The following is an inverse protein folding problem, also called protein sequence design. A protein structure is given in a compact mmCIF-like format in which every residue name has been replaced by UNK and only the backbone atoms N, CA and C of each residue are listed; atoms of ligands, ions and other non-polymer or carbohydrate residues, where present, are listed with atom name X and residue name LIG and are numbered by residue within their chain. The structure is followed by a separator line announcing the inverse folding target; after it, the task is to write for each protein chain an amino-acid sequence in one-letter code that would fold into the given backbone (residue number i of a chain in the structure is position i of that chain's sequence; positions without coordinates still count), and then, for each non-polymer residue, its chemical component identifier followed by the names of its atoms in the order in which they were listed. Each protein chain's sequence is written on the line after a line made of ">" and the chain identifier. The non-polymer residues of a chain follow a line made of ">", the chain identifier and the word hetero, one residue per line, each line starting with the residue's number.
data_IF_528168078694
#
_entry.id   IF_528168078694
#
_cell.length_a   1.000
_cell.length_b   1.000
_cell.length_c   1.000
_cell.angle_alpha   90.00
_cell.angle_beta   90.00
_cell.angle_gamma   90.00
#
_symmetry.space_group_name_H-M   'P 1'
#
loop_
_entity.id
_entity.type
_entity.pdbx_description
1 polymer ?
#
# COMPACT_ATOMS: atom_id res chain seq x y z
N UNK A 1 10.39 8.84 -7.16
CA UNK A 1 11.79 9.29 -7.14
C UNK A 1 12.21 10.25 -7.84
N UNK A 2 11.48 11.10 -8.53
CA UNK A 2 12.00 12.25 -9.39
C UNK A 2 12.14 13.73 -8.07
N UNK A 3 11.31 13.84 -7.53
CA UNK A 3 10.75 14.92 -6.71
C UNK A 3 11.75 15.56 -5.64
N UNK A 4 12.66 14.61 -5.41
CA UNK A 4 13.87 14.78 -4.10
C UNK A 4 15.07 14.85 -4.42
N UNK A 5 15.39 13.96 -5.48
CA UNK A 5 16.75 13.54 -6.12
C UNK A 5 16.89 14.96 -6.96
N UNK A 6 15.39 15.53 -7.55
CA UNK A 6 15.25 17.10 -7.94
C UNK A 6 15.75 17.75 -6.99
N UNK A 7 15.20 17.61 -5.79
CA UNK A 7 15.94 18.87 -5.10
C UNK A 7 16.87 19.09 -4.40
N UNK A 8 17.65 17.61 -4.63
CA UNK A 8 18.96 17.14 -3.83
C UNK A 8 20.01 17.33 -4.93
N UNK A 9 19.74 16.95 -6.22
CA UNK A 9 20.41 17.72 -7.79
C UNK A 9 20.61 19.00 -7.34
N UNK A 10 19.07 19.78 -7.25
CA UNK A 10 18.77 21.55 -7.19
C UNK A 10 20.22 22.03 -6.29
N UNK A 11 19.64 21.59 -4.96
CA UNK A 11 20.73 22.02 -3.97
C UNK A 11 22.27 21.47 -4.03
N UNK A 12 22.59 20.59 -4.97
CA UNK A 12 23.88 20.23 -5.28
C UNK A 12 24.51 21.11 -6.57
N UNK A 13 23.29 21.00 -7.63
CA UNK A 13 24.19 21.67 -8.40
C UNK A 13 24.38 23.52 -8.33
N UNK A 14 23.33 23.57 -7.72
CA UNK A 14 23.38 25.00 -6.73
C UNK A 14 24.91 25.17 -6.08
N UNK A 15 25.10 24.33 -4.88
CA UNK A 15 26.32 24.94 -4.46
C UNK A 15 27.37 24.43 -5.24
N UNK A 16 27.40 23.66 -6.12
CA UNK A 16 28.26 23.57 -7.29
C UNK A 16 28.83 24.74 -8.29
N UNK A 17 27.72 25.31 -7.94
CA UNK A 17 28.20 26.05 -9.48
C UNK A 17 28.13 27.54 -8.36
N UNK A 18 27.93 27.95 -7.15
CA UNK A 18 28.68 29.00 -5.97
C UNK A 18 29.40 28.69 -5.76
N UNK A 19 30.41 27.69 -5.86
CA UNK A 19 31.83 27.32 -6.04
C UNK A 19 32.93 27.98 -6.74
N UNK A 20 32.04 28.33 -8.02
CA UNK A 20 32.61 28.96 -9.33
C UNK A 20 32.55 29.92 -9.34
N UNK A 21 31.75 31.06 -8.86
CA UNK A 21 31.38 32.07 -8.78
C UNK A 21 30.53 32.34 -9.67
N UNK A 22 29.21 31.73 -10.03
CA UNK A 22 28.48 31.89 -11.27
C UNK A 22 26.96 32.37 -11.00
N UNK A 23 26.79 33.32 -11.56
CA UNK A 23 25.36 33.81 -10.89
C UNK A 23 24.20 33.66 -12.07
N UNK A 24 23.77 32.06 -11.32
CA UNK A 24 22.61 31.76 -12.26
C UNK A 24 21.35 32.24 -11.54
N UNK A 25 20.10 32.67 -12.34
CA UNK A 25 18.80 33.02 -12.27
C UNK A 25 18.12 31.44 -11.83
N UNK A 26 17.20 31.50 -10.46
CA UNK A 26 16.61 30.61 -9.83
C UNK A 26 15.37 30.44 -11.27
N UNK A 27 14.83 31.20 -12.06
CA UNK A 27 14.40 31.21 -12.87
C UNK A 27 14.36 29.91 -14.25
N UNK A 28 16.09 29.95 -14.28
CA UNK A 28 16.85 29.56 -15.36
C UNK A 28 16.60 28.11 -15.17
N UNK A 29 16.75 27.83 -13.48
CA UNK A 29 16.73 25.97 -13.00
C UNK A 29 15.46 25.82 -13.04
N UNK A 30 14.25 26.59 -12.49
CA UNK A 30 12.85 25.95 -12.62
C UNK A 30 12.58 25.29 -14.65
N UNK A 31 13.21 26.45 -15.47
CA UNK A 31 12.67 26.70 -16.94
C UNK A 31 13.60 24.90 -17.52
N UNK A 32 14.36 24.83 -16.76
CA UNK A 32 15.63 23.31 -16.83
C UNK A 32 14.84 22.38 -16.67
N UNK A 33 14.37 22.43 -15.09
CA UNK A 33 13.89 21.41 -14.64
C UNK A 33 12.37 21.01 -15.16
N UNK A 34 11.53 22.33 -15.73
CA UNK A 34 10.19 22.14 -16.50
C UNK A 34 10.68 21.29 -17.90
N UNK A 35 11.69 21.95 -18.99
CA UNK A 35 12.06 21.29 -19.90
C UNK A 35 12.24 20.50 -20.24
N UNK A 36 13.24 19.53 -18.95
CA UNK A 36 13.82 18.23 -19.10
C UNK A 36 12.76 17.21 -18.33
N UNK A 37 11.21 17.85 -18.26
CA UNK A 37 10.53 16.89 -17.93
C UNK A 37 10.56 16.19 -16.41
N UNK A 38 11.58 16.56 -16.16
CA UNK A 38 11.68 16.01 -14.42
C UNK A 38 10.97 16.53 -13.39
N UNK A 39 9.70 17.41 -13.40
CA UNK A 39 9.18 17.85 -12.69
C UNK A 39 7.42 17.58 -12.77
N UNK A 40 7.02 16.63 -14.29
CA UNK A 40 6.35 16.45 -14.71
C UNK A 40 5.85 15.25 -13.47
N UNK A 41 5.87 14.77 -12.35
CA UNK A 41 6.07 13.70 -11.46
C UNK A 41 6.10 14.07 -10.22
N UNK A 42 6.07 15.43 -9.64
CA UNK A 42 6.18 15.63 -8.47
C UNK A 42 4.19 16.41 -8.38
N UNK A 43 3.91 16.31 -6.95
CA UNK A 43 2.89 16.50 -6.93
C UNK A 43 2.08 18.18 -6.98
N UNK A 44 1.37 18.56 -7.50
CA UNK A 44 1.02 20.00 -8.55
C UNK A 44 1.30 20.52 -6.85
N UNK A 45 0.55 20.05 -5.64
CA UNK A 45 1.00 21.11 -5.24
C UNK A 45 2.25 21.30 -4.39
N UNK A 46 3.20 20.60 -4.44
CA UNK A 46 4.97 20.73 -4.14
C UNK A 46 5.33 21.67 -5.46
N UNK A 47 4.95 21.19 -6.43
CA UNK A 47 5.44 22.15 -7.02
C UNK A 47 4.44 24.00 -6.90
N UNK A 48 3.55 24.05 -7.15
CA UNK A 48 3.00 25.12 -6.78
C UNK A 48 3.40 26.01 -5.61
N UNK A 49 3.72 25.35 -4.57
CA UNK A 49 4.71 25.65 -3.19
C UNK A 49 6.19 26.43 -3.18
N UNK A 50 6.48 25.43 -4.56
CA UNK A 50 7.96 25.74 -4.92
C UNK A 50 7.93 26.91 -5.69
N UNK A 51 7.16 26.84 -6.79
CA UNK A 51 6.88 28.28 -7.45
C UNK A 51 6.46 29.14 -7.05
N UNK A 52 5.59 29.43 -6.98
CA UNK A 52 5.03 30.54 -5.86
C UNK A 52 6.06 30.79 -5.00
N UNK A 53 6.30 30.28 -4.05
CA UNK A 53 7.28 30.73 -3.17
C UNK A 53 8.48 31.40 -3.94
N UNK A 54 9.47 30.52 -4.85
CA UNK A 54 10.26 30.85 -5.14
C UNK A 54 9.86 32.31 -6.33
N UNK A 55 9.14 31.94 -6.75
CA UNK A 55 8.86 33.27 -7.95
C UNK A 55 7.79 34.60 -6.79
N UNK A 56 7.38 34.31 -5.71
CA UNK A 56 7.07 35.48 -5.11
C UNK A 56 8.76 36.36 -4.35
N UNK A 57 9.50 35.59 -3.84
CA UNK A 57 10.78 35.94 -3.88
C UNK A 57 11.51 36.27 -4.77
N UNK A 58 11.01 36.06 -5.75
CA UNK A 58 11.84 36.76 -7.45
C UNK A 58 11.46 38.49 -7.69
N UNK A 59 9.90 38.18 -7.38
CA UNK A 59 9.33 39.40 -8.14
C UNK A 59 9.64 40.66 -6.77
N UNK A 60 9.85 40.25 -5.84
CA UNK A 60 9.45 41.02 -4.37
C UNK A 60 11.02 41.90 -3.98
N UNK A 61 11.85 41.19 -4.08
CA UNK A 61 13.59 41.11 -4.19
C UNK A 61 14.42 41.76 -5.10
N UNK A 62 15.27 42.84 -5.45
CA UNK A 62 16.74 42.44 -5.90
C UNK A 62 17.56 41.59 -5.29
N UNK A 63 17.29 40.01 -6.01
CA UNK A 63 18.14 39.07 -5.49
C UNK A 63 17.54 38.55 -4.14
N UNK A 64 17.07 37.34 -3.68
CA UNK A 64 16.90 36.59 -2.65
C UNK A 64 18.17 36.41 -1.88
N UNK A 65 18.67 36.44 -1.00
CA UNK A 65 19.47 35.80 -0.17
C UNK A 65 19.71 34.31 -0.37
N UNK A 66 20.45 34.13 -0.79
CA UNK A 66 20.88 32.36 -0.68
C UNK A 66 19.89 31.40 0.25
N UNK A 67 20.56 32.04 1.77
CA UNK A 67 20.33 31.68 2.82
C UNK A 67 18.66 31.05 2.98
N UNK A 68 17.53 32.22 2.59
CA UNK A 68 16.60 32.15 2.32
C UNK A 68 15.98 30.91 1.84
N UNK A 69 16.54 30.54 0.78
CA UNK A 69 16.08 29.71 -0.29
C UNK A 69 16.13 28.20 0.59
N UNK A 70 17.42 28.15 1.27
CA UNK A 70 17.81 27.25 2.20
C UNK A 70 17.04 26.84 3.45
N UNK A 71 16.90 28.02 3.23
CA UNK A 71 15.76 27.90 5.15
C UNK A 71 14.24 27.50 4.71
N UNK A 72 13.91 28.29 3.66
CA UNK A 72 12.60 27.66 2.56
C UNK A 72 12.55 25.93 2.80
N UNK A 73 13.79 25.22 2.11
CA UNK A 73 13.75 24.01 1.47
C UNK A 73 13.94 23.10 3.27
N UNK A 74 14.63 23.72 4.33
CA UNK A 74 14.73 23.12 5.79
C UNK A 74 13.21 23.03 6.11
N UNK A 75 12.26 24.27 6.07
CA UNK A 75 11.25 24.18 6.83
C UNK A 75 10.09 23.15 6.05
N UNK A 76 10.12 23.10 4.35
CA UNK A 76 9.52 22.12 3.93
C UNK A 76 10.23 20.66 4.59
N UNK A 77 11.32 20.50 4.51
CA UNK A 77 11.56 19.52 5.25
C UNK A 77 11.01 18.70 6.25
N UNK A 78 10.56 19.85 7.63
CA UNK A 78 10.44 19.84 8.65
C UNK A 78 8.95 19.44 9.27
N UNK A 79 8.41 20.85 7.95
CA UNK A 79 6.57 20.46 7.68
C UNK A 79 6.35 18.88 7.51
N UNK A 80 7.12 18.39 6.13
CA UNK A 80 6.91 17.04 5.62
C UNK A 80 7.21 16.34 6.87
N UNK A 81 8.31 16.23 7.74
CA UNK A 81 8.42 15.12 8.87
C UNK A 81 7.26 15.55 9.61
N UNK A 82 7.24 16.67 10.38
CA UNK A 82 5.86 16.82 11.21
C UNK A 82 4.54 15.82 10.71
N UNK A 83 4.18 16.39 9.00
CA UNK A 83 2.75 15.22 8.90
C UNK A 83 3.02 14.53 8.83
N UNK A 84 4.58 13.51 8.69
CA UNK A 84 4.70 12.28 8.69
C UNK A 84 3.93 11.51 9.65
N UNK A 85 4.73 12.35 11.36
CA UNK A 85 4.52 11.93 12.68
C UNK A 85 3.14 11.83 12.24
N UNK A 86 2.25 13.30 12.19
CA UNK A 86 0.97 13.44 12.38
C UNK A 86 0.04 12.06 11.56
N UNK A 87 0.16 11.62 10.44
CA UNK A 87 -0.14 10.68 9.90
C UNK A 87 0.35 9.11 10.56
N UNK A 88 1.01 8.88 11.41
CA UNK A 88 2.03 7.93 11.59
C UNK A 88 0.75 7.76 13.07
N UNK A 89 0.62 8.18 13.88
CA UNK A 89 -0.35 8.60 14.62
C UNK A 89 -1.70 7.93 14.88
N UNK A 90 -1.83 8.41 13.31
CA UNK A 90 -3.68 7.40 13.41
C UNK A 90 -3.86 6.68 13.57
N UNK A 91 -5.16 5.67 13.82
CA UNK A 91 -5.30 4.42 13.73
C UNK A 91 -4.84 3.73 12.05
N UNK A 92 -5.78 4.60 11.49
CA UNK A 92 -5.88 4.34 9.84
C UNK A 92 -5.67 5.81 8.67
N UNK A 93 -5.22 5.37 7.80
CA UNK A 93 -5.08 6.38 6.94
C UNK A 93 -5.97 6.52 5.87
N UNK A 94 -6.28 7.78 5.40
CA UNK A 94 -6.53 7.29 3.48
C UNK A 94 -5.88 7.24 2.49
N UNK A 95 -6.46 6.21 1.53
CA UNK A 95 -5.51 6.25 0.02
C UNK A 95 -4.22 7.59 -0.20
N UNK A 96 -5.03 8.57 -0.22
CA UNK A 96 -4.12 10.19 -0.12
C UNK A 96 -2.95 10.11 1.14
N UNK A 97 -3.21 10.00 2.33
CA UNK A 97 -2.42 10.00 3.67
C UNK A 97 -1.24 8.89 3.11
N UNK A 98 -1.53 7.81 2.84
CA UNK A 98 -0.86 7.12 2.57
C UNK A 98 0.23 7.16 1.10
N UNK A 99 -0.49 7.86 0.00
CA UNK A 99 0.68 8.32 -0.98
C UNK A 99 1.56 9.18 -0.54
N UNK A 100 0.72 10.19 0.38
CA UNK A 100 2.17 11.24 1.23
C UNK A 100 2.95 10.31 2.32
N UNK A 101 2.82 9.54 2.82
CA UNK A 101 3.49 8.90 3.62
C UNK A 101 4.77 7.81 3.09
N UNK A 102 4.22 7.23 1.77
CA UNK A 102 5.18 6.47 0.80
C UNK A 102 5.92 7.77 0.04
N UNK A 103 5.41 8.73 0.04
CA UNK A 103 6.38 9.84 -0.85
C UNK A 103 7.51 9.95 0.38
N UNK A 104 7.31 10.18 1.81
CA UNK A 104 8.25 10.77 2.77
C UNK A 104 9.23 9.39 3.18
N UNK A 105 8.49 8.35 2.85
CA UNK A 105 9.34 6.90 3.37
C UNK A 105 10.37 7.00 2.57
N UNK A 106 9.98 7.08 1.24
CA UNK A 106 11.43 6.75 -0.27
C UNK A 106 12.33 7.96 -0.02
N UNK A 107 12.14 9.06 0.90
CA UNK A 107 13.34 10.07 1.17
C UNK A 107 14.13 9.73 2.73
N UNK A 108 13.84 8.63 2.84
CA UNK A 108 14.95 8.53 4.23
C UNK A 108 15.96 7.68 3.67
N UNK A 109 17.35 8.31 3.96
CA UNK A 109 18.64 7.94 3.35
C UNK A 109 18.93 6.39 4.23
N UNK A 110 18.39 6.38 5.30
CA UNK A 110 18.71 5.13 6.04
C UNK A 110 17.72 3.72 5.28
N UNK A 111 18.28 2.71 4.03
CA UNK A 111 17.58 1.64 4.04
C UNK A 111 16.23 0.50 4.94
N UNK A 112 17.17 0.59 6.69
CA UNK A 112 16.56 -0.04 7.43
C UNK A 112 15.55 1.06 8.14
N UNK A 113 15.42 2.16 8.24
CA UNK A 113 14.39 3.01 8.67
C UNK A 113 13.53 3.04 7.21
N UNK A 114 13.69 3.09 6.27
CA UNK A 114 12.76 2.55 5.11
C UNK A 114 12.08 1.91 5.33
N UNK A 115 12.71 0.39 5.70
CA UNK A 115 11.57 -0.60 5.59
C UNK A 115 10.57 -0.99 7.00
N UNK A 116 11.58 -0.21 8.26
CA UNK A 116 10.84 0.18 9.49
C UNK A 116 9.52 0.88 9.64
N UNK A 117 9.60 1.94 8.43
CA UNK A 117 8.35 2.86 8.19
C UNK A 117 7.45 2.37 7.36
N UNK A 118 7.98 1.37 6.17
CA UNK A 118 6.85 1.02 5.52
C UNK A 118 6.18 -0.61 6.45
N UNK A 119 6.70 -1.22 6.87
CA UNK A 119 6.41 -2.25 7.88
C UNK A 119 5.07 -1.59 8.94
N UNK A 120 5.47 -0.06 9.58
CA UNK A 120 4.73 0.35 9.93
C UNK A 120 3.26 0.24 9.46
N UNK A 121 3.21 1.04 7.86
CA UNK A 121 2.04 1.36 6.95
C UNK A 121 1.38 0.50 6.92
N UNK A 122 2.08 -0.73 6.54
CA UNK A 122 1.02 -2.08 6.73
C UNK A 122 -0.49 -1.86 7.20
N UNK A 123 0.34 -1.13 8.74
CA UNK A 123 -1.00 -1.52 9.66
C UNK A 123 -1.85 -0.25 9.95
N UNK A 124 -1.97 0.97 9.03
CA UNK A 124 -2.76 2.24 8.29
C UNK A 124 -3.29 1.61 7.36
N UNK A 125 -3.33 0.78 6.67
CA UNK A 125 -4.34 0.48 5.51
C UNK A 125 -5.72 0.32 6.02
N UNK A 126 -6.71 1.37 5.33
CA UNK A 126 -8.35 1.35 6.13
C UNK A 126 -8.67 -0.21 5.61
N UNK A 127 -9.27 -0.40 6.62
CA UNK A 127 -10.09 -2.02 6.34
C UNK A 127 -11.51 -1.86 5.77
N UNK A 128 -11.81 -3.21 4.84
CA UNK A 128 -12.67 -2.84 3.90
C UNK A 128 -13.34 -4.53 4.22
N UNK A 129 -14.89 -4.07 5.02
CA UNK A 129 -15.11 -5.53 4.99
C UNK A 129 -16.22 -5.65 3.81
N UNK A 130 -15.99 -7.07 3.34
CA UNK A 130 -16.45 -7.36 2.22
C UNK A 130 -17.85 -8.03 2.48
N UNK A 131 -18.32 -7.80 3.07
CA UNK A 131 -20.04 -8.00 3.89
C UNK A 131 -20.92 -6.87 3.49
N UNK A 132 -20.23 -5.65 3.49
CA UNK A 132 -20.66 -4.85 3.07
C UNK A 132 -20.99 -4.08 1.77
N UNK A 133 -20.54 -4.98 1.04
CA UNK A 133 -20.43 -4.64 -0.71
C UNK A 133 -22.07 -4.85 -0.74
N UNK A 134 -22.32 -4.06 -1.90
CA UNK A 134 -23.51 -3.99 -2.59
C UNK A 134 -23.71 -4.36 -3.85
N UNK A 135 -22.52 -5.45 -3.77
CA UNK A 135 -22.86 -6.02 -5.37
C UNK A 135 -23.74 -7.22 -5.18
N UNK A 136 -24.99 -7.82 -6.20
CA UNK A 136 -26.26 -8.71 -5.61
C UNK A 136 -25.15 -10.38 -6.10
N UNK A 137 -25.17 -10.92 -5.17
CA UNK A 137 -25.40 -12.02 -5.05
C UNK A 137 -23.85 -12.78 -4.70
N UNK A 138 -23.04 -12.04 -4.84
CA UNK A 138 -21.72 -12.06 -4.52
C UNK A 138 -20.58 -11.69 -3.34
N UNK A 139 -21.42 -10.36 -2.66
CA UNK A 139 -20.68 -9.84 -1.27
C UNK A 139 -19.94 -10.81 -0.32
N UNK A 140 -20.27 -11.88 0.07
CA UNK A 140 -20.36 -13.11 0.72
C UNK A 140 -19.00 -13.84 0.08
N UNK A 141 -18.61 -13.58 -1.25
CA UNK A 141 -17.87 -14.24 -2.07
C UNK A 141 -16.60 -12.88 -2.64
N UNK A 142 -16.67 -12.06 -2.21
CA UNK A 142 -15.59 -10.71 -2.74
C UNK A 142 -14.09 -10.60 -1.94
N UNK A 143 -13.83 -11.96 -0.94
CA UNK A 143 -12.78 -11.47 -0.01
C UNK A 143 -11.44 -11.23 -0.87
N UNK A 144 -11.39 -11.90 -1.99
CA UNK A 144 -10.20 -11.66 -3.03
C UNK A 144 -10.18 -9.67 -3.57
N UNK A 145 -11.56 -9.64 -3.87
CA UNK A 145 -11.80 -8.02 -4.56
C UNK A 145 -11.64 -6.88 -2.48
N UNK A 146 -11.88 -7.07 -2.36
CA UNK A 146 -11.62 -6.32 -0.37
C UNK A 146 -10.27 -6.57 0.01
N UNK A 147 -9.71 -7.93 -0.64
CA UNK A 147 -7.98 -7.57 0.04
C UNK A 147 -7.32 -6.70 -1.50
N UNK A 148 -7.54 -7.15 -2.66
CA UNK A 148 -7.05 -5.97 -3.67
C UNK A 148 -7.19 -4.76 -3.14
N UNK A 149 -8.44 -4.54 -2.77
CA UNK A 149 -8.92 -3.08 -2.49
C UNK A 149 -7.74 -2.73 -1.23
N UNK A 150 -7.85 -2.78 -0.15
CA UNK A 150 -6.77 -2.58 0.80
C UNK A 150 -5.53 -3.08 -0.12
N UNK A 151 -4.85 -3.68 -0.45
CA UNK A 151 -3.31 -2.99 -1.18
C UNK A 151 -3.49 -2.15 -1.91
N UNK A 152 -4.24 -2.07 -2.74
CA UNK A 152 -4.35 -0.35 -3.73
C UNK A 152 -4.58 0.87 -2.87
N UNK A 153 -4.96 0.67 -1.57
CA UNK A 153 -5.06 1.76 -0.67
C UNK A 153 -3.86 1.39 0.01
N UNK A 154 -2.80 0.54 0.26
CA UNK A 154 -1.82 0.86 0.62
C UNK A 154 -0.66 1.04 -0.87
N UNK A 155 -1.06 1.16 -1.59
CA UNK A 155 0.17 2.03 -2.52
C UNK A 155 -0.60 3.83 -2.58
N UNK A 156 -1.66 4.11 -2.30
CA UNK A 156 -2.06 5.19 -2.18
C UNK A 156 -3.15 5.55 -3.54
N UNK A 157 -3.81 4.43 -3.83
CA UNK A 157 -4.54 4.43 -4.83
C UNK A 157 -5.84 4.71 -4.22
N UNK A 158 -6.78 6.09 -4.78
CA UNK A 158 -8.14 6.09 -4.38
C UNK A 158 -8.88 5.22 -4.90
N UNK A 159 -9.95 4.86 -4.12
CA UNK A 159 -11.41 3.81 -5.14
C UNK A 159 -11.63 5.00 -6.42
N UNK A 160 -11.80 4.29 -7.04
CA UNK A 160 -11.77 5.25 -8.76
C UNK A 160 -13.48 5.34 -8.56
N UNK A 161 -14.34 4.93 -7.75
CA UNK A 161 -15.84 4.98 -7.97
C UNK A 161 -16.48 5.41 -6.41
N UNK A 162 -15.80 6.46 -6.03
CA UNK A 162 -15.98 7.27 -4.95
C UNK A 162 -17.26 6.49 -4.01
N UNK A 163 -18.77 6.24 -4.94
CA UNK A 163 -20.03 6.55 -4.48
C UNK A 163 -20.25 5.28 -3.86
N UNK A 164 -19.79 4.12 -4.38
CA UNK A 164 -19.60 2.44 -4.28
C UNK A 164 -18.28 2.01 -3.32
N UNK A 165 -18.74 1.22 -2.72
CA UNK A 165 -17.72 0.69 -1.53
C UNK A 165 -16.11 0.23 -2.51
N UNK A 166 -15.18 0.41 -1.99
CA UNK A 166 -14.10 0.35 -2.91
C UNK A 166 -13.84 -0.93 -3.45
N UNK A 167 -13.93 -2.20 -2.27
CA UNK A 167 -14.07 -3.80 -3.48
C UNK A 167 -15.40 -3.92 -4.09
N UNK A 168 -16.30 -3.29 -4.44
CA UNK A 168 -17.82 -2.79 -5.22
C UNK A 168 -16.97 -2.04 -6.51
N UNK A 169 -16.47 -1.09 -6.33
CA UNK A 169 -15.69 -0.95 -7.54
C UNK A 169 -14.42 -1.36 -8.72
N UNK A 170 -13.40 -2.47 -7.43
CA UNK A 170 -12.47 -2.94 -8.45
C UNK A 170 -13.53 -4.52 -8.99
N UNK A 171 -14.45 -5.26 -8.41
CA UNK A 171 -15.43 -5.74 -9.03
C UNK A 171 -15.56 -5.60 -10.33
N UNK A 172 -16.19 -4.33 -10.15
CA UNK A 172 -17.06 -3.00 -11.42
C UNK A 172 -16.03 -3.08 -12.67
N UNK A 173 -14.80 -3.20 -12.09
CA UNK A 173 -13.59 -2.65 -13.02
C UNK A 173 -13.39 -4.30 -13.83
N UNK A 174 -13.25 -5.15 -13.06
CA UNK A 174 -13.50 -6.49 -13.42
C UNK A 174 -14.24 -7.10 -14.79
N UNK A 175 -15.70 -6.74 -13.96
CA UNK A 175 -16.52 -6.60 -15.32
C UNK A 175 -16.82 -6.07 -16.75
N UNK A 176 -16.39 -4.60 -16.16
CA UNK A 176 -16.40 -4.20 -17.13
C UNK A 176 -15.21 -4.15 -18.31
N UNK A 177 -13.71 -4.61 -17.67
CA UNK A 177 -12.91 -4.61 -18.71
C UNK A 177 -12.48 -6.20 -18.82
N UNK A 178 -12.91 -6.72 -18.07
CA UNK A 178 -11.87 -8.04 -18.04
C UNK A 178 -13.37 -9.84 -18.12
N UNK A 179 -14.47 -9.36 -18.55
CA UNK A 179 -15.56 -10.00 -18.25
C UNK A 179 -15.36 -11.65 -18.16
N UNK A 180 -14.70 -11.78 -18.88
CA UNK A 180 -13.80 -13.47 -19.09
C UNK A 180 -13.35 -14.33 -18.18
N UNK A 181 -12.77 -13.07 -17.41
CA UNK A 181 -12.05 -13.58 -16.08
C UNK A 181 -13.17 -13.55 -14.97
N UNK A 182 -12.87 -14.68 -14.66
CA UNK A 182 -13.27 -14.81 -12.79
C UNK A 182 -12.81 -13.84 -11.77
N UNK A 183 -13.56 -14.20 -10.24
CA UNK A 183 -12.54 -13.72 -9.36
C UNK A 183 -11.20 -14.82 -9.05
N UNK A 184 -10.49 -15.29 -10.06
CA UNK A 184 -9.38 -15.75 -9.53
C UNK A 184 -8.26 -15.53 -9.59
N UNK A 185 -7.05 -15.93 -9.44
CA UNK A 185 -5.81 -15.76 -9.55
C UNK A 185 -5.12 -14.68 -10.64
N UNK A 186 -6.15 -15.04 -12.40
CA UNK A 186 -5.56 -14.20 -12.98
C UNK A 186 -6.62 -12.80 -13.45
N UNK A 187 -7.82 -13.02 -12.52
CA UNK A 187 -8.58 -11.85 -12.45
C UNK A 187 -7.78 -11.01 -12.10
N UNK A 188 -7.11 -11.55 -10.63
CA UNK A 188 -6.57 -10.72 -9.79
C UNK A 188 -5.44 -9.79 -10.24
N UNK A 189 -4.62 -10.62 -11.26
CA UNK A 189 -3.40 -9.81 -12.08
C UNK A 189 -3.95 -9.06 -13.26
N UNK A 190 -5.20 -9.59 -13.66
CA UNK A 190 -5.26 -8.51 -14.52
C UNK A 190 -6.15 -7.07 -14.16
N UNK A 191 -6.73 -7.15 -13.24
CA UNK A 191 -7.28 -5.91 -12.11
C UNK A 191 -5.84 -5.56 -11.63
N UNK A 192 -5.08 -6.04 -11.01
CA UNK A 192 -3.69 -5.45 -10.61
C UNK A 192 -3.18 -4.70 -11.98
N UNK A 193 -3.03 -5.22 -13.17
CA UNK A 193 -1.86 -4.64 -14.24
C UNK A 193 -2.85 -3.41 -14.80
N UNK A 194 -4.20 -3.24 -14.69
CA UNK A 194 -5.39 -2.29 -14.64
C UNK A 194 -4.33 -0.84 -14.28
N UNK A 195 -4.22 -1.54 -12.93
CA UNK A 195 -3.38 0.25 -11.93
C UNK A 195 -2.12 0.19 -11.83
N UNK A 196 -1.65 -0.59 -13.12
CA UNK A 196 0.26 -0.64 -12.92
C UNK A 196 1.13 -1.38 -12.20
N UNK A 197 0.27 -2.43 -11.47
CA UNK A 197 0.96 -3.11 -10.12
C UNK A 197 1.36 -4.22 -11.46
N UNK A 198 2.08 -5.02 -10.74
CA UNK A 198 2.74 -6.54 -11.28
C UNK A 198 2.14 -7.27 -9.76
N UNK A 199 1.56 -8.31 -10.17
CA UNK A 199 0.86 -9.11 -9.56
C UNK A 199 1.50 -10.86 -9.40
N UNK A 200 2.10 -11.43 -8.57
CA UNK A 200 3.09 -12.56 -8.87
C UNK A 200 3.07 -13.41 -7.48
N UNK A 201 3.29 -14.52 -7.20
CA UNK A 201 3.49 -15.57 -6.07
C UNK A 201 4.43 -15.55 -5.40
N UNK A 202 4.99 -15.51 -4.28
CA UNK A 202 5.92 -15.74 -3.44
C UNK A 202 6.78 -17.02 -3.37
N UNK A 203 4.98 -18.16 -3.23
CA UNK A 203 5.85 -19.57 -2.60
C UNK A 203 6.05 -20.33 -4.36
N UNK A 204 5.92 -19.79 -5.22
CA UNK A 204 6.39 -20.30 -6.48
C UNK A 204 5.07 -21.35 -6.90
N UNK A 205 3.99 -21.42 -6.14
CA UNK A 205 2.81 -22.07 -6.70
C UNK A 205 1.99 -21.22 -7.64
N UNK A 206 2.57 -21.88 -8.72
CA UNK A 206 1.95 -20.93 -9.77
C UNK A 206 0.17 -20.79 -10.02
N UNK A 207 0.45 -19.34 -10.56
CA UNK A 207 -1.27 -18.81 -10.99
C UNK A 207 -2.42 -20.15 -11.58
N UNK A 208 -1.97 -21.26 -11.60
CA UNK A 208 -2.92 -21.87 -13.09
C UNK A 208 -3.29 -22.90 -12.56
N UNK A 209 -3.25 -23.46 -11.42
CA UNK A 209 -3.66 -24.84 -10.95
C UNK A 209 -4.87 -24.37 -9.93
N UNK A 210 -6.02 -24.21 -10.00
CA UNK A 210 -7.13 -24.27 -8.69
C UNK A 210 -7.12 -25.28 -7.76
N UNK A 211 -5.71 -26.07 -7.38
CA UNK A 211 -5.71 -27.07 -6.64
C UNK A 211 -5.37 -26.23 -5.35
N UNK A 212 -6.13 -26.36 -3.97
CA UNK A 212 -5.91 -26.15 -3.08
C UNK A 212 -5.13 -26.86 -2.31
N UNK A 213 -3.59 -27.70 -2.82
CA UNK A 213 -3.59 -28.77 -2.46
C UNK A 213 -2.38 -29.16 -1.43
N UNK A 214 -1.83 -28.23 -1.27
CA UNK A 214 -0.62 -28.29 -0.50
C UNK A 214 -0.75 -27.77 1.45
N UNK A 215 -1.28 -29.14 2.38
CA UNK A 215 -0.76 -28.49 3.55
C UNK A 215 0.62 -28.45 4.10
N UNK A 216 1.11 -26.76 3.84
CA UNK A 216 2.32 -26.27 4.21
C UNK A 216 2.00 -25.55 5.03
N UNK A 217 2.33 -25.89 6.48
CA UNK A 217 2.49 -24.37 7.54
C UNK A 217 3.73 -23.75 6.94
N UNK A 218 3.94 -22.63 6.74
CA UNK A 218 5.07 -22.12 6.68
C UNK A 218 5.82 -21.33 8.00
N UNK A 219 6.02 -21.81 8.33
CA UNK A 219 7.77 -21.48 9.62
C UNK A 219 7.96 -19.70 9.46
N UNK A 220 7.98 -19.44 10.55
CA UNK A 220 8.48 -17.89 11.11
C UNK A 220 9.80 -17.32 10.15
N UNK A 221 10.72 -18.11 9.93
CA UNK A 221 11.86 -18.18 8.86
C UNK A 221 11.60 -18.00 7.68
N UNK A 222 10.28 -18.80 7.20
CA UNK A 222 10.20 -18.52 5.74
C UNK A 222 9.60 -17.43 5.49
N UNK A 223 8.65 -16.92 6.30
CA UNK A 223 8.38 -15.39 6.29
C UNK A 223 8.88 -14.49 6.57
N UNK A 224 10.25 -14.32 6.65
CA UNK A 224 11.17 -13.56 7.58
C UNK A 224 12.37 -13.38 6.05
N UNK A 225 12.27 -14.69 5.54
CA UNK A 225 13.22 -14.79 4.45
C UNK A 225 12.30 -14.37 2.81
N UNK A 226 11.36 -14.77 2.76
CA UNK A 226 10.35 -14.27 1.77
C UNK A 226 9.09 -13.86 1.55
N UNK A 227 8.64 -13.13 2.49
CA UNK A 227 7.84 -12.33 2.91
C UNK A 227 7.96 -10.95 3.01
N UNK A 228 8.52 -11.13 4.17
CA UNK A 228 9.27 -9.68 5.37
C UNK A 228 9.50 -8.72 4.09
N UNK A 229 10.58 -9.41 3.06
CA UNK A 229 11.32 -8.25 2.50
C UNK A 229 10.63 -7.55 1.68
N UNK A 230 9.37 -7.96 1.17
CA UNK A 230 8.31 -7.20 0.73
C UNK A 230 7.54 -6.51 1.16
N UNK A 231 7.31 -6.79 2.28
CA UNK A 231 6.46 -5.77 3.35
C UNK A 231 7.47 -4.48 3.40
N UNK A 232 8.34 -4.78 3.54
CA UNK A 232 9.72 -3.61 3.78
C UNK A 232 10.01 -2.85 2.86
N UNK A 233 9.67 -3.32 1.88
CA UNK A 233 9.46 -2.73 0.30
C UNK A 233 8.16 -1.71 0.21
N UNK A 234 7.40 -1.90 0.99
CA UNK A 234 5.71 -1.46 0.87
C UNK A 234 4.82 -2.06 -0.46
N UNK A 235 5.47 -3.00 -0.18
CA UNK A 235 4.42 -4.03 -1.27
C UNK A 235 3.50 -4.13 -0.26
N UNK A 236 1.92 -5.01 -1.45
CA UNK A 236 1.09 -5.58 -0.53
C UNK A 236 1.17 -6.99 -0.78
N UNK A 237 0.89 -7.77 0.20
CA UNK A 237 0.85 -9.30 0.22
C UNK A 237 -0.78 -9.71 0.22
N UNK A 238 -1.60 -10.82 -0.04
CA UNK A 238 -2.49 -11.62 0.15
C UNK A 238 -2.18 -13.02 0.34
N UNK A 239 -2.98 -13.56 0.98
CA UNK A 239 -2.83 -14.74 1.75
C UNK A 239 -3.90 -15.40 1.04
N UNK A 240 -3.87 -16.61 0.48
CA UNK A 240 -4.86 -17.45 0.60
C UNK A 240 -5.25 -18.18 1.17
N UNK A 241 -5.92 -18.76 2.16
CA UNK A 241 -6.44 -19.96 2.92
C UNK A 241 -6.85 -20.63 2.13
N UNK A 242 -6.99 -22.01 2.77
CA UNK A 242 -8.43 -23.38 2.66
C UNK A 242 -9.16 -23.79 3.72
N UNK A 243 -10.37 -23.83 3.81
CA UNK A 243 -10.72 -24.43 5.02
C UNK A 243 -11.13 -25.41 4.77
N UNK A 244 -10.88 -26.75 4.72
CA UNK A 244 -11.72 -27.65 3.88
C UNK A 244 -11.70 -27.45 2.41
N UNK A 245 -12.66 -27.58 2.14
CA UNK A 245 -13.12 -27.42 0.35
C UNK A 245 -13.43 -26.18 0.00
N UNK A 246 -13.44 -25.33 1.14
CA UNK A 246 -13.50 -23.52 0.22
C UNK A 246 -12.48 -22.63 0.52
N UNK A 247 -11.96 -22.09 -0.43
CA UNK A 247 -10.80 -20.88 -0.47
C UNK A 247 -11.23 -19.69 0.56
N UNK A 248 -10.47 -19.02 1.31
CA UNK A 248 -10.31 -17.18 1.51
C UNK A 248 -9.21 -16.65 1.35
N UNK A 249 -9.50 -15.19 1.10
CA UNK A 249 -8.47 -14.68 0.93
C UNK A 249 -8.34 -13.26 2.25
N UNK A 250 -7.24 -13.19 2.77
CA UNK A 250 -6.60 -12.14 3.45
C UNK A 250 -5.92 -11.20 3.41
N UNK A 251 -5.34 -9.73 3.94
CA UNK A 251 -4.36 -9.40 3.49
C UNK A 251 -3.20 -8.89 4.70
N UNK A 252 -2.08 -9.47 4.11
CA UNK A 252 -1.11 -9.35 5.35
C UNK A 252 -0.49 -7.73 5.84
N UNK A 253 -0.64 -7.76 7.11
CA UNK A 253 0.09 -6.81 7.91
C UNK A 253 1.24 -6.64 8.11
N UNK A 254 1.55 -7.25 8.94
CA UNK A 254 2.87 -7.73 9.57
C UNK A 254 3.05 -9.11 9.92
N UNK A 255 4.69 -9.49 10.12
CA UNK A 255 5.26 -11.00 10.60
C UNK A 255 5.52 -10.52 12.24
N UNK A 256 5.37 -11.58 13.06
CA UNK A 256 6.27 -11.63 14.01
C UNK A 256 6.26 -12.89 14.62
N UNK A 257 7.38 -13.31 15.56
CA UNK A 257 8.19 -14.40 16.18
C UNK A 257 6.56 -15.50 16.62
N UNK A 258 5.67 -14.66 17.17
CA UNK A 258 4.47 -15.55 17.10
C UNK A 258 3.76 -15.68 16.05
N UNK A 259 3.41 -15.30 14.58
CA UNK A 259 2.35 -15.23 14.15
C UNK A 259 2.57 -13.86 13.35
N UNK A 260 1.20 -14.19 12.32
CA UNK A 260 1.14 -13.21 11.19
C UNK A 260 -0.54 -12.24 11.67
N UNK A 261 -0.07 -10.63 11.45
CA UNK A 261 -0.95 -9.86 11.61
C UNK A 261 -1.95 -9.85 10.18
N UNK A 262 -3.24 -9.75 10.09
CA UNK A 262 -4.03 -9.85 8.68
C UNK A 262 -5.36 -8.72 9.19
N UNK A 263 -6.20 -8.03 8.08
CA UNK A 263 -6.69 -8.07 7.46
C UNK A 263 -7.74 -9.22 6.80
N UNK A 264 -8.40 -9.98 7.62
CA UNK A 264 -9.80 -10.45 7.16
C UNK A 264 -10.68 -10.43 7.17
N UNK A 265 -11.43 -9.99 5.73
CA UNK A 265 -12.54 -9.02 5.21
C UNK A 265 -13.58 -10.17 5.57
N UNK A 266 -13.98 -11.14 5.92
CA UNK A 266 -15.34 -11.74 6.03
C UNK A 266 -15.47 -11.25 7.75
N UNK A 267 -14.23 -11.65 8.60
CA UNK A 267 -14.73 -11.54 9.99
C UNK A 267 -13.39 -12.03 10.37
N UNK A 268 -13.47 -12.83 12.10
CA UNK A 268 -12.79 -13.86 12.66
C UNK A 268 -12.40 -15.58 12.27
N UNK A 269 -11.58 -16.01 12.01
CA UNK A 269 -11.66 -17.40 11.72
C UNK A 269 -11.25 -18.39 13.27
N UNK A 270 -12.40 -18.94 13.18
CA UNK A 270 -12.05 -20.06 14.20
C UNK A 270 -11.22 -21.40 14.17
N UNK A 271 -9.85 -21.30 15.19
CA UNK A 271 -8.68 -22.09 14.42
C UNK A 271 -9.12 -23.68 14.56
N UNK A 272 -9.92 -23.79 15.74
CA UNK A 272 -10.59 -24.82 16.20
C UNK A 272 -11.51 -25.66 15.80
N UNK A 273 -12.31 -24.90 14.77
CA UNK A 273 -13.20 -25.76 14.16
C UNK A 273 -12.99 -26.60 12.33
N UNK A 274 -13.84 -27.69 12.94
CA UNK A 274 -13.56 -28.44 11.67
C UNK A 274 -14.73 -28.27 10.81
N UNK A 275 -15.69 -27.39 10.39
CA UNK A 275 -16.81 -27.00 9.57
C UNK A 275 -16.37 -25.34 9.41
N UNK A 276 -16.31 -25.40 7.72
CA UNK A 276 -16.04 -23.68 6.96
C UNK A 276 -16.88 -22.60 7.82
N UNK A 277 -18.23 -23.17 7.28
CA UNK A 277 -19.41 -22.40 7.95
C UNK A 277 -19.36 -21.99 9.33
N UNK A 278 -18.75 -23.26 10.05
CA UNK A 278 -18.73 -22.84 11.81
C UNK A 278 -17.57 -22.07 12.25
N UNK A 279 -16.63 -22.24 11.65
CA UNK A 279 -15.65 -21.61 11.11
C UNK A 279 -15.44 -19.85 10.97
N UNK A 280 -16.00 -19.86 10.33
CA UNK A 280 -16.00 -18.61 9.74
C UNK A 280 -17.70 -17.66 10.15
N UNK A 281 -18.95 -18.06 10.45
CA UNK A 281 -20.02 -17.60 10.09
C UNK A 281 -20.19 -17.12 11.69
N UNK A 282 -19.52 -17.85 12.57
CA UNK A 282 -19.68 -16.96 14.28
C UNK A 282 -18.84 -15.89 14.69
N UNK A 283 -17.81 -15.81 13.60
CA UNK A 283 -17.10 -14.25 14.31
C UNK A 283 -17.06 -13.54 12.75
N UNK A 284 -18.18 -13.81 11.98
CA UNK A 284 -18.42 -13.31 10.57
C UNK A 284 -18.58 -11.67 10.96
N UNK A 285 -17.99 -11.05 10.14
CA UNK A 285 -18.43 -9.36 9.99
C UNK A 285 -20.07 -9.08 10.65
N UNK A 286 -20.35 -8.19 10.86
CA UNK A 286 -21.78 -7.80 10.70
C UNK A 286 -21.86 -6.63 8.95
N UNK A 287 -22.96 -6.68 8.74
CA UNK A 287 -22.79 -5.45 7.37
C UNK A 287 -22.52 -4.14 7.75
N UNK A 288 -23.10 -3.88 8.58
CA UNK A 288 -23.33 -2.50 9.49
C UNK A 288 -22.89 -2.80 10.72
N UNK A 289 -22.25 -1.18 11.54
CA UNK A 289 -22.40 -1.12 12.96
C UNK A 289 -21.31 -1.80 13.89
N UNK A 290 -21.90 -2.26 14.65
CA UNK A 290 -21.22 -2.90 15.60
C UNK A 290 -21.19 -4.01 15.44
N UNK A 291 -19.74 -4.57 15.31
CA UNK A 291 -19.13 -6.03 14.74
C UNK A 291 -18.76 -6.07 13.23
N UNK A 292 -18.57 -4.59 12.62
CA UNK A 292 -18.39 -4.96 11.28
C UNK A 292 -17.02 -4.76 10.92
N UNK A 293 -16.25 -5.12 11.76
CA UNK A 293 -14.99 -4.89 11.92
C UNK A 293 -14.11 -5.96 12.64
N UNK A 294 -14.98 -7.20 13.11
CA UNK A 294 -14.02 -8.34 13.82
C UNK A 294 -12.67 -8.64 13.37
N UNK A 295 -12.91 -8.69 11.44
CA UNK A 295 -11.63 -9.13 11.33
C UNK A 295 -10.55 -8.12 10.95
N UNK A 296 -10.94 -6.86 11.62
CA UNK A 296 -9.77 -5.45 11.59
C UNK A 296 -8.31 -6.34 12.38
N UNK A 297 -7.09 -6.68 11.67
CA UNK A 297 -5.58 -6.52 12.65
C UNK A 297 -6.03 -7.95 12.92
N UNK A 298 -6.78 -8.65 12.70
CA UNK A 298 -6.70 -9.80 13.38
C UNK A 298 -5.67 -10.47 13.66
N UNK A 299 -4.78 -11.41 14.40
CA UNK A 299 -3.69 -11.89 14.71
C UNK A 299 -3.77 -13.58 14.51
N UNK A 300 -2.88 -14.29 13.97
CA UNK A 300 -3.17 -15.76 13.72
C UNK A 300 -1.52 -16.24 14.04
N UNK A 301 -1.72 -16.70 15.54
CA UNK A 301 -0.46 -17.48 15.83
C UNK A 301 0.28 -18.90 14.79
N UNK A 302 1.28 -18.94 14.46
CA UNK A 302 1.93 -20.07 13.82
C UNK A 302 1.45 -21.14 14.31
N UNK A 303 1.28 -21.43 15.85
CA UNK A 303 0.75 -22.66 16.31
C UNK A 303 -0.66 -22.62 16.73
N UNK A 304 -1.69 -21.70 16.28
CA UNK A 304 -3.22 -22.03 15.97
C UNK A 304 -2.96 -22.54 14.24
N UNK A 305 -2.39 -21.58 13.07
CA UNK A 305 -2.22 -22.25 11.64
C UNK A 305 -1.30 -23.73 11.36
N UNK A 306 -0.54 -24.02 12.46
CA UNK A 306 -0.20 -25.39 12.46
C UNK A 306 -0.96 -26.47 13.07
N UNK A 307 -2.08 -26.19 13.84
CA UNK A 307 -2.39 -26.85 14.55
C UNK A 307 -4.16 -27.27 14.32
N UNK A 308 -4.46 -26.07 13.24
CA UNK A 308 -6.11 -26.43 12.59
C UNK A 308 -5.86 -27.22 12.01
N UNK A 309 -7.48 -28.50 12.33
CA UNK A 309 -7.58 -29.38 11.56
C UNK A 309 -7.85 -29.09 10.00
N UNK A 310 -8.16 -28.25 9.75
CA UNK A 310 -8.80 -27.57 8.10
C UNK A 310 -7.96 -26.49 7.53
N UNK A 311 -7.64 -25.30 8.63
CA UNK A 311 -7.00 -24.27 7.76
C UNK A 311 -5.40 -24.47 7.43
N UNK A 312 -5.26 -24.67 6.20
CA UNK A 312 -3.82 -24.64 5.67
C UNK A 312 -3.77 -23.37 4.58
N UNK A 313 -2.40 -22.58 4.98
CA UNK A 313 -1.86 -21.67 3.96
C UNK A 313 -1.51 -21.94 2.52
N UNK A 314 -2.75 -21.83 1.52
CA UNK A 314 -2.92 -22.53 0.19
C UNK A 314 -1.56 -21.27 -0.69
N UNK A 315 -1.80 -20.53 -0.81
CA UNK A 315 -0.84 -19.89 -1.63
C UNK A 315 -0.80 -18.13 -0.83
N UNK A 316 0.50 -17.86 -1.13
CA UNK A 316 1.09 -16.14 -0.81
C UNK A 316 1.57 -15.60 -2.55
N UNK A 317 0.53 -14.58 -2.14
CA UNK A 317 0.91 -13.46 -3.74
C UNK A 317 1.05 -12.21 -3.31
N UNK A 318 2.65 -11.08 -3.91
CA UNK A 318 2.37 -10.08 -3.84
C UNK A 318 2.44 -9.17 -5.21
N UNK A 319 1.52 -7.96 -4.53
CA UNK A 319 1.28 -6.53 -5.05
C UNK A 319 2.61 -6.03 -5.07
N UNK A 320 3.18 -5.13 -6.38
CA UNK A 320 3.82 -4.36 -6.32
C UNK A 320 4.44 -3.28 -7.42
N UNK A 321 4.82 -1.76 -7.41
CA UNK A 321 4.47 -1.42 -8.37
C UNK A 321 5.22 -2.62 -9.53
N UNK A 322 5.32 -1.29 -11.17
CA UNK A 322 5.61 -1.93 -12.08
C UNK A 322 7.38 -1.63 -12.49
#
# INVERSE_FOLDING_TARGET
>A
MADVQLLDALVSSFEKQKSRGVRWLPYQITKTLIEKKQLAAAPAAVLSILYTRTYAIWMNEKHPRESEVIKNIHLLRQTVGQKFETFMSKEELSPEQIKLARAYITQLADPKAQGDCYEKLQYKVPYFNQRDSAHPGVGDSMCNMSSMAMGLALFGVSNPKPDIQYDDAVEQIRVDHYPSYKRTGEGQFRISNHFGYKYESLDGKGSETGLWGGKESYSYDWYVQHALPHLRKGNSITIGIALGEHGHIVHLLGITKQGLSVHNPYGRVDFEQTDYAKAMNNFANTREGVGSDKGKKEFWSFEAIKNSPKLHISWIRVTRPK
#
